data_IF_797007580564
#
_entry.id   IF_797007580564
#
_cell.length_a   1.000
_cell.length_b   1.000
_cell.length_c   1.000
_cell.angle_alpha   90.00
_cell.angle_beta   90.00
_cell.angle_gamma   90.00
#
_symmetry.space_group_name_H-M   'P 1'
#
loop_
_entity.id
_entity.type
_entity.pdbx_description
1 polymer ?
#
# COMPACT_ATOMS: atom_id res chain seq x y z
N UNK A 1 58.68 31.91 5.04
CA UNK A 1 56.82 31.21 5.64
C UNK A 1 55.78 31.89 4.94
N UNK A 2 55.33 30.79 4.04
CA UNK A 2 53.93 31.37 3.14
C UNK A 2 52.53 31.31 3.67
N UNK A 3 51.69 31.72 3.45
CA UNK A 3 50.45 31.85 4.31
C UNK A 3 49.52 30.34 4.06
N UNK A 4 48.88 29.91 5.47
CA UNK A 4 48.45 28.93 5.65
C UNK A 4 46.88 28.92 4.58
N UNK A 5 46.55 28.30 4.19
CA UNK A 5 45.39 28.53 3.06
C UNK A 5 44.00 27.99 4.31
N UNK A 6 43.41 29.31 4.47
CA UNK A 6 41.87 28.30 5.22
C UNK A 6 40.93 27.60 4.57
N UNK A 7 41.08 26.38 5.08
CA UNK A 7 39.80 25.45 4.39
C UNK A 7 38.42 26.71 5.09
N UNK A 8 37.74 26.39 3.68
CA UNK A 8 36.65 27.25 3.94
C UNK A 8 35.62 26.20 3.69
N UNK A 9 34.59 25.44 4.84
CA UNK A 9 33.79 24.27 4.82
C UNK A 9 32.76 24.34 3.49
N UNK A 10 32.89 23.47 2.55
CA UNK A 10 32.47 22.93 1.00
C UNK A 10 31.03 22.53 1.80
N UNK A 11 29.65 23.37 1.80
CA UNK A 11 28.15 22.96 1.39
C UNK A 11 28.15 21.60 1.17
N UNK A 12 27.31 20.62 2.19
CA UNK A 12 27.34 19.12 1.59
C UNK A 12 26.94 19.23 0.64
N UNK A 13 27.13 18.91 -0.84
CA UNK A 13 26.85 18.35 -1.93
C UNK A 13 25.50 17.99 -1.68
N UNK A 14 24.35 18.58 -2.07
CA UNK A 14 23.51 17.26 -2.31
C UNK A 14 23.22 16.37 -2.89
N UNK A 15 22.89 15.13 -2.08
CA UNK A 15 23.25 13.91 -2.61
C UNK A 15 21.82 14.07 -3.64
N UNK A 16 22.18 13.28 -5.11
CA UNK A 16 21.58 12.72 -5.56
C UNK A 16 20.54 11.42 -5.32
N UNK A 17 19.39 12.03 -4.36
CA UNK A 17 18.88 10.54 -4.49
C UNK A 17 18.68 9.90 -5.84
N UNK A 18 18.89 8.30 -6.25
CA UNK A 18 18.41 7.97 -7.43
C UNK A 18 16.86 7.87 -7.85
N UNK A 19 16.42 9.07 -9.06
CA UNK A 19 15.28 9.35 -9.69
C UNK A 19 15.21 7.52 -10.02
N UNK A 20 14.40 7.47 -9.46
CA UNK A 20 14.16 5.80 -10.49
C UNK A 20 14.05 5.89 -11.99
N UNK A 21 15.07 4.96 -12.54
CA UNK A 21 15.70 5.47 -13.84
C UNK A 21 14.42 5.09 -15.16
N UNK A 22 13.58 6.10 -15.58
CA UNK A 22 12.85 6.19 -16.73
C UNK A 22 11.80 4.91 -16.59
N UNK A 23 10.28 5.28 -16.94
CA UNK A 23 9.03 4.67 -16.89
C UNK A 23 8.57 4.33 -16.21
N UNK A 24 8.59 4.61 -14.71
CA UNK A 24 7.55 3.58 -13.67
C UNK A 24 6.00 4.56 -14.19
N UNK A 25 5.36 3.39 -13.69
CA UNK A 25 3.95 4.08 -13.05
C UNK A 25 3.43 3.30 -11.72
N UNK A 26 3.56 4.86 -11.20
CA UNK A 26 2.54 4.64 -9.82
C UNK A 26 1.17 4.91 -9.30
N UNK A 27 0.61 3.30 -9.19
CA UNK A 27 -1.04 3.37 -8.74
C UNK A 27 -1.01 3.74 -7.47
N UNK A 28 -1.69 4.60 -7.12
CA UNK A 28 -2.54 4.99 -6.20
C UNK A 28 -4.26 5.34 -5.00
N UNK A 29 -4.67 4.75 -4.30
CA UNK A 29 -5.99 5.38 -3.88
C UNK A 29 -5.37 6.57 -2.55
N UNK A 30 -6.11 7.01 -2.23
CA UNK A 30 -6.37 8.39 -1.04
C UNK A 30 -7.41 7.73 -0.28
N UNK A 31 -7.44 7.80 1.15
CA UNK A 31 -8.37 8.02 2.21
C UNK A 31 -9.25 8.97 2.19
N UNK A 32 -9.50 10.34 1.50
CA UNK A 32 -10.11 11.08 0.78
C UNK A 32 -10.13 11.58 -0.40
N UNK A 33 -11.20 12.31 -0.53
CA UNK A 33 -11.35 12.86 -1.86
C UNK A 33 -10.57 13.94 -2.13
N UNK A 34 -10.23 14.07 -3.23
CA UNK A 34 -9.10 15.26 -3.40
C UNK A 34 -9.18 15.57 -5.11
N UNK A 35 -7.80 16.23 -5.46
CA UNK A 35 -7.38 16.37 -6.70
C UNK A 35 -5.77 16.49 -6.98
N UNK A 36 -5.59 15.56 -7.81
CA UNK A 36 -4.12 15.48 -8.31
C UNK A 36 -3.31 15.90 -9.33
N UNK A 37 -2.78 16.67 -9.43
CA UNK A 37 -2.52 17.27 -10.93
C UNK A 37 -3.43 17.79 -11.90
N UNK A 38 -4.46 18.01 -11.46
CA UNK A 38 -5.80 18.90 -12.28
C UNK A 38 -6.93 17.47 -11.99
N UNK A 39 -6.52 16.43 -11.90
CA UNK A 39 -7.75 15.31 -12.03
C UNK A 39 -8.19 15.07 -10.26
N UNK A 40 -9.56 15.38 -10.84
CA UNK A 40 -10.85 15.42 -9.48
C UNK A 40 -10.96 14.01 -9.12
N UNK A 41 -10.48 13.52 -7.77
CA UNK A 41 -11.04 12.15 -7.64
C UNK A 41 -11.64 11.82 -6.09
N UNK A 42 -12.31 10.81 -6.14
CA UNK A 42 -13.06 10.04 -4.85
C UNK A 42 -11.82 9.06 -4.01
N UNK A 43 -12.57 8.88 -3.14
CA UNK A 43 -11.91 7.84 -1.55
C UNK A 43 -11.81 6.67 -2.69
N UNK A 44 -12.90 6.75 -3.36
CA UNK A 44 -13.40 4.48 -3.85
C UNK A 44 -12.16 4.75 -5.46
N UNK A 45 -11.56 5.95 -5.48
CA UNK A 45 -10.94 5.97 -7.16
C UNK A 45 -9.21 5.36 -6.74
N UNK A 46 -9.00 4.73 -8.25
CA UNK A 46 -7.41 4.75 -8.34
C UNK A 46 -6.97 5.76 -9.20
N UNK A 47 -6.14 6.28 -9.13
CA UNK A 47 -5.19 7.19 -9.95
C UNK A 47 -3.75 6.55 -10.25
N UNK A 48 -3.23 6.89 -11.80
CA UNK A 48 -1.99 6.22 -12.18
C UNK A 48 -1.29 8.43 -12.35
N UNK A 49 0.35 7.69 -11.92
CA UNK A 49 1.33 8.71 -11.87
C UNK A 49 2.09 8.34 -12.67
N UNK A 50 2.68 9.05 -13.88
CA UNK A 50 3.44 8.54 -14.74
C UNK A 50 4.52 9.62 -14.32
N UNK A 51 5.76 9.05 -13.95
CA UNK A 51 6.90 9.40 -13.31
C UNK A 51 7.95 10.10 -14.33
N UNK A 52 7.96 9.65 -15.52
CA UNK A 52 8.12 10.46 -16.63
C UNK A 52 8.13 12.02 -17.09
N UNK A 53 6.60 11.71 -17.07
CA UNK A 53 5.62 12.85 -17.67
C UNK A 53 5.33 13.56 -16.17
N UNK A 54 5.21 13.28 -14.95
CA UNK A 54 5.10 13.79 -14.26
C UNK A 54 3.42 14.52 -14.76
N UNK A 55 2.31 13.54 -14.78
CA UNK A 55 1.18 13.19 -15.49
C UNK A 55 0.07 12.27 -14.55
N UNK A 56 -0.98 13.11 -13.90
CA UNK A 56 -1.60 12.28 -13.57
C UNK A 56 -2.68 12.01 -13.92
N UNK A 57 -3.96 10.30 -14.13
CA UNK A 57 -4.54 10.29 -14.48
C UNK A 57 -5.42 9.33 -13.70
N UNK A 58 -6.80 9.54 -14.53
CA UNK A 58 -7.72 8.31 -13.83
C UNK A 58 -7.55 6.61 -13.94
N UNK A 59 -7.17 6.21 -13.16
CA UNK A 59 -7.03 4.59 -13.81
C UNK A 59 -7.89 3.69 -13.35
N UNK A 60 -8.79 3.83 -11.78
CA UNK A 60 -9.99 3.30 -11.57
C UNK A 60 -11.25 3.92 -11.33
N UNK A 61 -12.56 4.35 -11.30
CA UNK A 61 -13.55 4.95 -11.23
C UNK A 61 -13.71 4.31 -10.23
N UNK A 62 -14.77 4.14 -9.22
CA UNK A 62 -14.74 3.23 -8.21
C UNK A 62 -16.57 3.72 -7.99
N UNK A 63 -16.94 4.54 -8.24
CA UNK A 63 -18.22 5.17 -8.36
C UNK A 63 -19.01 4.65 -9.80
N UNK A 64 -18.15 4.83 -11.18
CA UNK A 64 -18.79 4.23 -11.90
C UNK A 64 -19.18 3.04 -11.54
N UNK A 65 -18.66 2.13 -11.08
CA UNK A 65 -18.90 0.93 -11.26
C UNK A 65 -20.04 0.50 -9.41
N UNK A 66 -20.07 1.08 -8.60
CA UNK A 66 -21.08 1.43 -7.78
C UNK A 66 -20.36 0.77 -6.78
N UNK A 67 -19.51 1.13 -6.31
CA UNK A 67 -18.77 1.10 -5.24
C UNK A 67 -18.93 2.82 -4.66
N UNK A 68 -18.73 2.48 -3.05
CA UNK A 68 -19.88 3.31 -2.42
C UNK A 68 -18.52 4.22 -1.43
N UNK A 69 -17.94 3.22 -0.88
CA UNK A 69 -17.02 3.22 0.12
C UNK A 69 -15.40 3.23 -0.35
N UNK A 70 -14.30 3.63 0.74
CA UNK A 70 -12.87 4.02 0.03
C UNK A 70 -12.41 2.56 -0.34
N UNK A 71 -11.49 2.92 -0.89
CA UNK A 71 -10.29 1.21 -0.78
C UNK A 71 -9.28 1.67 -0.60
N UNK A 72 -9.07 1.02 0.36
CA UNK A 72 -8.08 0.90 1.21
C UNK A 72 -6.74 0.24 0.65
N UNK A 73 -7.06 -0.55 -0.01
CA UNK A 73 -5.53 -1.94 -1.16
C UNK A 73 -6.34 -2.11 -1.76
N UNK A 74 -5.09 -2.33 -2.73
CA UNK A 74 -5.51 -3.31 -3.87
C UNK A 74 -4.34 -3.54 -5.14
N UNK A 75 -4.43 -4.93 -5.64
CA UNK A 75 -3.39 -5.83 -6.38
C UNK A 75 -3.55 -6.02 -7.76
N UNK A 76 -2.75 -5.47 -8.88
CA UNK A 76 -3.02 -5.87 -9.96
C UNK A 76 -2.93 -7.70 -9.82
N UNK A 77 -3.76 -8.33 -10.95
CA UNK A 77 -3.16 -9.82 -11.18
C UNK A 77 -2.81 -9.73 -12.52
N UNK A 78 -2.13 -11.01 -12.82
CA UNK A 78 -1.56 -11.34 -14.52
C UNK A 78 -2.87 -11.50 -15.11
N UNK A 79 -3.52 -11.70 -15.26
CA UNK A 79 -5.13 -11.95 -15.37
C UNK A 79 -5.72 -10.76 -16.11
N UNK A 80 -5.02 -9.19 -15.43
CA UNK A 80 -5.75 -8.00 -15.65
C UNK A 80 -6.91 -7.84 -14.83
N UNK A 81 -7.52 -8.88 -13.67
CA UNK A 81 -8.31 -8.79 -13.01
C UNK A 81 -7.50 -7.40 -11.46
N UNK A 82 -8.54 -7.13 -10.83
CA UNK A 82 -7.62 -6.66 -9.24
C UNK A 82 -8.70 -6.71 -8.35
N UNK A 83 -7.66 -7.09 -7.23
CA UNK A 83 -8.18 -7.52 -6.08
C UNK A 83 -8.34 -6.09 -5.41
N UNK A 84 -9.44 -5.68 -4.48
CA UNK A 84 -10.01 -4.90 -3.60
C UNK A 84 -9.99 -4.83 -2.47
N UNK A 85 -9.93 -4.45 -1.42
CA UNK A 85 -10.23 -4.52 0.66
C UNK A 85 -10.97 -2.98 0.23
N UNK A 86 -11.84 -3.39 1.40
CA UNK A 86 -13.12 -1.36 1.30
C UNK A 86 -12.87 -1.28 2.65
N UNK A 87 -12.81 0.30 3.20
CA UNK A 87 -12.38 0.99 4.85
C UNK A 87 -13.87 0.29 5.62
N UNK A 88 -15.19 -0.07 4.92
CA UNK A 88 -16.19 -0.31 5.98
C UNK A 88 -17.10 -1.36 5.18
N UNK A 89 -17.46 -2.18 5.98
CA UNK A 89 -18.54 -2.97 6.18
C UNK A 89 -19.65 -2.59 4.76
N UNK A 90 -19.63 -3.19 3.16
CA UNK A 90 -20.70 -2.33 2.60
C UNK A 90 -21.09 -3.51 1.24
N UNK A 91 -22.29 -3.01 0.77
CA UNK A 91 -23.04 -3.74 -0.73
C UNK A 91 -22.09 -3.82 -1.67
N UNK A 92 -21.36 -4.57 -2.09
CA UNK A 92 -20.36 -4.33 -3.71
C UNK A 92 -21.64 -4.99 -4.60
N UNK A 93 -21.81 -4.01 -5.74
CA UNK A 93 -22.83 -4.83 -7.19
C UNK A 93 -22.14 -6.39 -7.54
N UNK A 94 -23.69 -7.10 -7.45
CA UNK A 94 -23.08 -8.34 -8.05
C UNK A 94 -22.33 -9.85 -6.95
N UNK A 95 -21.74 -9.25 -5.82
CA UNK A 95 -21.29 -9.88 -4.88
C UNK A 95 -21.88 -10.11 -3.61
N UNK A 96 -22.82 -8.62 -3.36
CA UNK A 96 -23.40 -8.45 -2.04
C UNK A 96 -23.25 -7.94 -1.39
N UNK A 97 -23.34 -8.45 0.40
CA UNK A 97 -22.70 -8.11 2.05
C UNK A 97 -20.92 -8.05 1.59
N UNK A 98 -19.96 -7.46 1.89
CA UNK A 98 -18.87 -7.69 2.70
C UNK A 98 -18.60 -6.76 3.26
N UNK A 99 -17.45 -7.35 4.38
CA UNK A 99 -17.09 -6.79 5.63
C UNK A 99 -15.86 -6.41 5.03
N UNK A 100 -14.97 -5.22 6.32
CA UNK A 100 -14.23 -4.54 5.93
C UNK A 100 -12.87 -5.30 5.89
N UNK A 101 -12.89 -6.69 6.61
CA UNK A 101 -12.36 -7.78 6.33
C UNK A 101 -11.90 -8.60 5.17
N UNK A 102 -12.54 -8.48 4.42
CA UNK A 102 -13.18 -9.39 3.01
C UNK A 102 -12.34 -8.52 1.85
N UNK A 103 -11.78 -9.48 0.34
CA UNK A 103 -11.44 -8.77 -0.42
C UNK A 103 -11.99 -9.51 -1.87
N UNK A 104 -12.46 -8.21 -2.11
CA UNK A 104 -13.02 -8.20 -3.93
C UNK A 104 -12.29 -8.60 -4.51
N UNK A 105 -12.56 -9.51 -6.03
CA UNK A 105 -11.68 -8.96 -7.33
C UNK A 105 -12.63 -8.85 -8.35
N UNK A 106 -12.63 -7.12 -8.66
CA UNK A 106 -12.95 -6.87 -9.74
C UNK A 106 -12.13 -7.24 -11.02
N UNK A 107 -13.06 -7.76 -12.21
CA UNK A 107 -12.81 -7.93 -13.27
C UNK A 107 -13.42 -6.96 -14.52
N UNK A 108 -12.23 -5.85 -14.69
CA UNK A 108 -12.19 -4.91 -15.68
C UNK A 108 -12.88 -5.36 -17.27
N UNK A 109 -13.76 -4.62 -17.56
CA UNK A 109 -13.63 -4.43 -19.25
C UNK A 109 -13.68 -3.33 -19.69
N UNK A 110 -13.65 -2.06 -19.15
CA UNK A 110 -12.95 -1.02 -18.94
C UNK A 110 -12.16 -0.37 -18.08
N UNK A 111 -11.18 0.42 -17.71
CA UNK A 111 -10.44 1.09 -17.01
C UNK A 111 -10.48 2.37 -17.32
N UNK A 112 -9.87 3.16 -16.43
CA UNK A 112 -10.11 5.12 -16.26
C UNK A 112 -11.29 5.92 -16.08
N UNK A 113 -11.56 6.67 -16.33
CA UNK A 113 -12.98 7.49 -16.22
C UNK A 113 -14.25 6.95 -16.83
N UNK A 114 -14.40 6.08 -17.24
CA UNK A 114 -15.52 5.21 -17.78
C UNK A 114 -15.37 3.56 -17.69
N UNK A 115 -15.04 3.54 -16.38
CA UNK A 115 -15.06 2.33 -15.70
C UNK A 115 -16.25 1.04 -15.85
N UNK A 116 -15.77 0.22 -15.85
CA UNK A 116 -16.73 -1.02 -16.62
C UNK A 116 -16.44 -2.26 -15.88
N UNK A 117 -17.15 -3.23 -15.55
CA UNK A 117 -16.50 -4.39 -14.79
C UNK A 117 -17.59 -5.22 -14.14
N UNK A 118 -17.39 -6.21 -13.57
CA UNK A 118 -18.16 -7.02 -12.61
C UNK A 118 -17.25 -7.52 -11.76
N UNK A 119 -17.82 -7.55 -10.55
CA UNK A 119 -17.09 -8.01 -9.02
C UNK A 119 -17.32 -9.42 -8.71
N UNK A 120 -16.60 -10.03 -8.04
CA UNK A 120 -16.64 -11.78 -7.52
C UNK A 120 -15.90 -11.35 -6.19
N UNK A 121 -16.74 -12.27 -5.48
CA UNK A 121 -15.99 -12.58 -3.77
C UNK A 121 -14.71 -12.89 -4.02
N UNK A 122 -13.73 -12.87 -3.38
CA UNK A 122 -12.75 -13.31 -3.25
C UNK A 122 -11.98 -14.18 -2.20
N UNK A 123 -11.85 -13.27 -0.99
CA UNK A 123 -11.86 -13.85 0.42
C UNK A 123 -13.11 -13.59 1.11
N UNK A 124 -13.18 -14.34 2.26
CA UNK A 124 -13.71 -13.92 3.45
C UNK A 124 -12.60 -14.09 4.52
N UNK A 125 -12.59 -12.88 5.29
CA UNK A 125 -11.50 -12.56 6.55
C UNK A 125 -11.90 -13.57 8.00
N UNK A 126 -13.11 -13.07 8.16
CA UNK A 126 -13.95 -13.83 8.98
C UNK A 126 -13.96 -15.64 9.49
N UNK A 127 -14.31 -16.26 7.98
CA UNK A 127 -13.86 -17.40 7.81
C UNK A 127 -12.14 -17.74 7.98
N UNK A 128 -11.07 -16.99 8.44
CA UNK A 128 -10.17 -17.37 8.75
C UNK A 128 -9.41 -16.31 9.76
N UNK A 129 -10.04 -15.99 10.45
CA UNK A 129 -10.05 -15.49 11.88
C UNK A 129 -9.90 -14.28 12.22
N UNK A 130 -10.18 -12.93 11.22
CA UNK A 130 -10.49 -11.47 11.17
C UNK A 130 -11.69 -11.64 11.54
N UNK A 131 -11.66 -10.74 12.70
CA UNK A 131 -13.15 -10.80 13.44
C UNK A 131 -14.02 -9.56 14.27
N UNK A 132 -12.48 -8.55 14.76
CA UNK A 132 -12.74 -7.47 15.26
C UNK A 132 -12.66 -6.28 14.56
N UNK A 133 -13.00 -5.37 14.99
CA UNK A 133 -12.70 -3.86 14.09
C UNK A 133 -11.72 -3.05 14.38
N UNK A 134 -10.50 -4.18 14.62
CA UNK A 134 -9.14 -3.74 14.97
C UNK A 134 -8.34 -4.59 13.25
N UNK A 135 -9.30 -5.69 12.74
CA UNK A 135 -8.76 -6.47 11.81
C UNK A 135 -9.25 -5.86 10.67
N UNK A 136 -9.82 -5.39 10.07
CA UNK A 136 -10.05 -4.54 8.89
C UNK A 136 -8.55 -4.20 8.05
N UNK A 137 -8.66 -5.00 6.76
CA UNK A 137 -8.01 -4.80 5.61
C UNK A 137 -7.84 -3.44 5.21
N UNK A 138 -6.56 -2.43 5.64
CA UNK A 138 -5.83 -1.65 5.06
C UNK A 138 -4.64 -1.80 4.20
N UNK A 139 -3.78 -2.75 4.59
CA UNK A 139 -2.53 -2.38 3.79
C UNK A 139 -3.21 -4.08 2.56
N UNK A 140 -2.50 -4.21 1.90
CA UNK A 140 -2.79 -5.48 0.51
C UNK A 140 -1.52 -5.58 -0.39
N UNK A 141 -0.88 -6.56 -0.63
CA UNK A 141 0.39 -6.84 -1.81
C UNK A 141 0.16 -8.68 -2.15
N UNK A 142 0.78 -9.00 -2.88
CA UNK A 142 0.93 -10.59 -3.02
C UNK A 142 2.58 -10.36 -3.30
N UNK A 143 3.05 -11.57 -2.27
CA UNK A 143 4.20 -12.17 -2.57
C UNK A 143 5.04 -12.55 -3.81
N UNK A 144 5.81 -13.14 -4.37
CA UNK A 144 6.20 -13.06 -5.77
C UNK A 144 5.36 -14.24 -5.43
N UNK A 145 5.68 -15.32 -5.02
CA UNK A 145 4.86 -17.00 -5.15
C UNK A 145 3.23 -17.17 -5.12
N UNK A 146 2.53 -15.33 -5.08
CA UNK A 146 1.37 -15.70 -5.02
C UNK A 146 0.16 -15.59 -3.80
N UNK A 147 0.82 -15.94 -2.99
CA UNK A 147 0.43 -15.69 -1.49
C UNK A 147 -0.11 -14.24 -1.28
N UNK A 148 -0.75 -14.38 -0.26
CA UNK A 148 -1.54 -12.57 -0.07
C UNK A 148 -0.52 -12.29 1.22
N UNK A 149 -0.49 -11.07 1.51
CA UNK A 149 0.23 -10.80 2.56
C UNK A 149 -0.44 -9.10 2.76
N UNK A 150 -0.63 -9.05 4.33
CA UNK A 150 -2.54 -7.95 4.32
C UNK A 150 -1.14 -7.25 5.90
N UNK A 151 -1.79 -5.93 6.05
CA UNK A 151 -1.91 -5.59 7.69
C UNK A 151 -3.62 -5.33 7.65
N UNK A 152 -3.74 -4.54 8.89
CA UNK A 152 -5.21 -4.27 9.27
C UNK A 152 -4.66 -3.08 10.41
N UNK A 153 -5.63 -2.38 10.15
CA UNK A 153 -6.07 -0.82 11.00
C UNK A 153 -5.17 -0.91 12.44
N UNK A 154 -6.09 -2.04 12.81
CA UNK A 154 -5.19 -2.33 14.61
C UNK A 154 -4.47 -3.06 14.94
N UNK A 155 -4.26 -3.75 15.60
CA UNK A 155 -3.42 -5.53 16.04
C UNK A 155 -4.46 -6.45 15.53
N UNK A 156 -3.60 -7.34 14.90
CA UNK A 156 -4.44 -8.44 14.63
C UNK A 156 -4.10 -9.67 15.72
N UNK A 157 -4.87 -10.73 15.24
CA UNK A 157 -5.00 -11.40 16.03
C UNK A 157 -5.60 -13.37 15.99
N UNK A 158 -4.55 -13.29 14.18
CA UNK A 158 -5.57 -14.78 13.85
C UNK A 158 -4.87 -15.88 14.01
N UNK A 159 -5.48 -17.21 14.26
CA UNK A 159 -4.87 -18.75 13.99
C UNK A 159 -3.61 -18.20 13.46
N UNK A 160 -2.81 -18.94 14.53
CA UNK A 160 -0.77 -18.91 14.15
C UNK A 160 -0.14 -17.24 13.79
N UNK A 161 -0.77 -16.23 14.25
CA UNK A 161 -0.68 -14.99 13.87
C UNK A 161 -0.71 -13.86 14.70
N UNK A 162 -0.13 -12.62 15.05
CA UNK A 162 -0.48 -11.79 15.76
C UNK A 162 0.67 -10.97 15.32
N UNK A 163 -0.22 -9.36 15.29
CA UNK A 163 1.05 -8.34 15.07
C UNK A 163 0.39 -6.75 15.87
N UNK A 164 0.88 -5.92 15.44
CA UNK A 164 0.46 -4.57 15.67
C UNK A 164 -0.01 -3.92 14.26
N UNK A 165 -0.53 -2.80 14.08
CA UNK A 165 -0.99 -2.22 12.91
C UNK A 165 0.19 -1.77 11.78
N UNK A 166 1.71 -1.74 12.62
CA UNK A 166 2.21 -1.54 11.51
C UNK A 166 3.07 -2.94 11.00
N UNK A 167 2.61 -4.11 11.71
CA UNK A 167 3.04 -5.56 10.70
C UNK A 167 2.27 -6.14 9.65
N UNK A 168 3.35 -6.98 9.10
CA UNK A 168 2.27 -7.32 8.09
C UNK A 168 1.90 -9.53 8.66
N UNK A 169 1.44 -9.83 8.17
CA UNK A 169 0.92 -10.90 7.89
C UNK A 169 0.52 -11.80 6.44
N UNK A 170 1.35 -12.99 6.39
CA UNK A 170 1.34 -13.72 5.08
C UNK A 170 0.26 -14.77 5.18
N UNK A 171 -0.91 -15.02 4.33
CA UNK A 171 -1.67 -16.36 3.94
C UNK A 171 -1.48 -17.01 2.95
N UNK A 172 -1.31 -18.52 3.29
CA UNK A 172 -1.47 -19.99 2.80
C UNK A 172 -2.74 -19.94 2.84
N UNK A 173 -3.54 -20.17 1.38
CA UNK A 173 -4.84 -20.72 1.04
C UNK A 173 -4.77 -21.81 0.89
N UNK A 174 -5.78 -22.50 1.22
CA UNK A 174 -6.50 -23.98 0.69
C UNK A 174 -7.47 -23.83 0.18
N UNK A 175 -8.28 -22.97 0.37
CA UNK A 175 -9.69 -22.41 -0.31
C UNK A 175 -9.69 -20.80 -0.81
N UNK A 176 -10.30 -20.14 -1.54
CA UNK A 176 -10.43 -18.67 -1.63
C UNK A 176 -11.96 -18.65 -1.96
N UNK A 177 -12.59 -17.03 -1.68
CA UNK A 177 -14.20 -16.89 -2.04
C UNK A 177 -14.92 -16.98 -0.77
N UNK A 178 -16.04 -17.26 -0.89
CA UNK A 178 -17.08 -17.42 0.47
C UNK A 178 -16.41 -18.51 1.44
N UNK A 179 -16.00 -19.44 1.27
CA UNK A 179 -15.42 -20.16 2.33
C UNK A 179 -14.17 -20.38 2.16
N UNK A 180 -13.71 -19.33 2.94
CA UNK A 180 -11.92 -19.20 2.80
C UNK A 180 -11.53 -20.03 3.70
N UNK A 181 -10.19 -20.70 3.27
CA UNK A 181 -9.78 -21.68 3.86
C UNK A 181 -8.29 -21.76 4.05
N UNK A 182 -7.15 -21.84 4.94
CA UNK A 182 -5.77 -21.48 5.05
C UNK A 182 -5.31 -21.54 6.31
N UNK A 183 -3.90 -21.40 6.25
CA UNK A 183 -3.39 -20.72 6.98
C UNK A 183 -2.22 -19.64 7.23
N UNK A 184 -2.60 -18.55 8.47
CA UNK A 184 -1.47 -17.35 8.49
C UNK A 184 0.03 -17.67 9.16
N UNK A 185 1.05 -16.57 8.87
CA UNK A 185 2.09 -16.62 9.42
C UNK A 185 2.49 -15.04 9.72
N UNK A 186 3.14 -14.76 10.61
CA UNK A 186 3.64 -13.86 10.67
C UNK A 186 4.82 -13.08 9.75
N UNK A 187 5.13 -12.06 9.06
CA UNK A 187 5.63 -12.11 7.87
C UNK A 187 6.74 -11.10 7.80
N UNK A 188 6.21 -9.55 8.72
CA UNK A 188 6.86 -8.28 8.92
C UNK A 188 6.33 -7.49 9.99
N UNK A 189 7.96 -7.60 10.91
CA UNK A 189 7.83 -6.93 12.02
C UNK A 189 8.24 -5.29 12.08
N UNK A 190 7.22 -4.30 12.18
CA UNK A 190 7.42 -2.83 11.72
C UNK A 190 8.27 -2.21 12.92
N UNK A 191 8.22 -2.60 14.20
CA UNK A 191 8.38 -2.13 15.30
C UNK A 191 9.80 -2.65 14.94
N UNK A 192 10.32 -3.53 14.87
CA UNK A 192 11.52 -4.35 14.72
C UNK A 192 12.95 -3.32 13.29
N UNK A 193 12.05 -2.55 12.91
CA UNK A 193 12.63 -1.72 12.13
C UNK A 193 12.30 -0.40 12.30
N UNK A 194 12.02 0.38 13.48
CA UNK A 194 11.33 1.46 14.06
C UNK A 194 10.47 2.27 13.62
N UNK A 195 9.51 1.71 13.29
CA UNK A 195 7.86 2.15 12.99
C UNK A 195 7.32 1.99 14.37
N UNK A 196 6.81 3.35 14.48
CA UNK A 196 6.35 3.42 16.06
C UNK A 196 4.46 2.74 16.42
N UNK A 197 4.15 1.93 16.96
CA UNK A 197 3.12 1.57 18.02
C UNK A 197 2.39 2.80 17.87
N UNK A 198 1.88 3.60 16.82
CA UNK A 198 0.90 5.00 16.87
C UNK A 198 0.03 4.90 15.42
N UNK A 199 -1.08 5.01 15.65
CA UNK A 199 -1.62 5.14 14.44
C UNK A 199 -1.18 6.03 13.38
N UNK A 200 0.11 6.95 13.51
CA UNK A 200 0.48 7.47 12.30
C UNK A 200 1.41 6.75 11.78
N UNK A 201 2.01 5.60 12.06
CA UNK A 201 3.15 4.77 11.35
C UNK A 201 2.46 3.41 11.28
N UNK A 202 1.30 3.06 11.49
CA UNK A 202 0.48 2.36 10.57
C UNK A 202 0.47 2.22 9.44
N UNK A 203 0.53 0.90 8.80
CA UNK A 203 1.29 0.28 7.80
C UNK A 203 -0.40 0.62 6.59
N UNK A 204 -0.60 1.46 6.20
CA UNK A 204 -1.49 1.56 5.39
C UNK A 204 -1.43 0.93 3.58
N UNK A 205 -0.02 1.11 3.33
CA UNK A 205 0.21 0.27 1.92
C UNK A 205 1.37 -0.42 1.46
N UNK A 206 1.13 -1.56 0.87
CA UNK A 206 2.46 -2.08 1.02
C UNK A 206 3.02 -2.82 -0.60
N UNK A 207 3.93 -2.66 -1.21
CA UNK A 207 4.63 -3.87 -2.13
C UNK A 207 5.60 -4.16 -2.46
N UNK A 208 5.66 -5.53 -2.44
CA UNK A 208 6.79 -6.25 -2.48
C UNK A 208 7.47 -6.76 -3.82
N UNK A 209 8.75 -6.67 -4.07
CA UNK A 209 9.45 -6.63 -4.88
C UNK A 209 10.42 -7.82 -4.51
N UNK A 210 10.41 -8.49 -6.47
CA UNK A 210 11.37 -9.60 -6.58
C UNK A 210 12.86 -9.77 -6.05
N UNK A 211 13.20 -8.75 -6.08
CA UNK A 211 15.01 -8.51 -5.33
C UNK A 211 14.56 -8.41 -4.07
N UNK A 212 13.62 -8.44 -2.81
CA UNK A 212 13.85 -8.92 -1.64
C UNK A 212 13.28 -7.27 -0.85
N UNK A 213 13.09 -6.02 -1.72
CA UNK A 213 12.92 -4.68 -1.12
C UNK A 213 11.06 -4.61 -0.52
N UNK A 214 11.00 -4.25 0.25
CA UNK A 214 9.31 -3.66 0.82
C UNK A 214 9.07 -2.38 0.58
N UNK A 215 8.01 -1.58 -0.04
CA UNK A 215 7.96 -0.15 -0.36
C UNK A 215 6.85 -0.34 0.82
N UNK A 216 6.68 0.98 0.94
CA UNK A 216 5.99 0.91 2.44
C UNK A 216 5.27 2.06 2.69
N UNK A 217 3.70 2.47 2.72
CA UNK A 217 3.22 3.87 3.40
C UNK A 217 2.73 3.71 4.76
N UNK A 218 2.47 4.84 5.34
CA UNK A 218 1.96 4.79 6.73
C UNK A 218 0.70 5.65 6.44
N UNK A 219 -0.17 5.50 7.29
CA UNK A 219 -1.54 6.71 7.98
C UNK A 219 -0.94 8.04 8.01
N UNK A 220 0.38 8.11 8.25
CA UNK A 220 0.85 9.62 8.87
C UNK A 220 2.06 9.46 8.43
N UNK A 221 2.78 10.89 9.48
CA UNK A 221 3.78 10.75 9.13
C UNK A 221 4.71 9.95 9.74
N UNK A 222 6.15 9.45 9.18
CA UNK A 222 6.77 8.02 9.91
C UNK A 222 8.51 8.92 9.77
N UNK A 223 9.10 7.69 10.76
CA UNK A 223 10.19 8.41 11.01
C UNK A 223 11.11 7.18 11.10
N UNK A 224 11.38 6.76 10.31
CA UNK A 224 12.61 5.26 10.83
C UNK A 224 13.89 5.83 10.52
N UNK A 225 14.99 4.66 10.66
CA UNK A 225 16.21 5.39 11.05
C UNK A 225 16.88 5.84 9.64
N UNK A 226 17.17 7.08 9.26
CA UNK A 226 17.81 7.98 8.56
C UNK A 226 16.78 8.83 7.60
N UNK A 227 15.17 8.27 7.77
CA UNK A 227 14.77 8.59 7.05
C UNK A 227 12.92 9.19 7.76
N UNK A 228 12.59 10.01 7.32
CA UNK A 228 10.92 10.27 7.76
C UNK A 228 10.12 10.90 6.41
N UNK A 229 9.10 10.97 6.53
CA UNK A 229 7.99 11.61 5.54
C UNK A 229 6.94 11.54 6.07
N UNK A 230 5.59 12.03 5.28
CA UNK A 230 3.80 11.70 5.67
C UNK A 230 3.33 10.58 4.46
N UNK A 231 2.12 10.90 5.04
CA UNK A 231 1.43 10.00 4.79
C UNK A 231 1.22 10.16 2.79
N UNK A 232 1.65 10.65 2.45
CA UNK A 232 1.71 10.91 0.98
C UNK A 232 3.09 10.06 0.14
N UNK A 233 3.93 9.61 1.13
CA UNK A 233 5.22 9.07 0.80
C UNK A 233 5.15 7.69 0.98
N UNK A 234 6.01 7.04 0.10
CA UNK A 234 5.98 5.89 -0.38
C UNK A 234 7.63 5.76 -0.34
N UNK A 235 7.89 4.87 1.36
CA UNK A 235 9.88 4.61 1.08
C UNK A 235 9.95 3.05 1.18
N UNK A 236 11.32 2.88 1.03
CA UNK A 236 11.81 1.74 0.67
C UNK A 236 12.24 0.79 2.02
N UNK A 237 12.16 -0.19 2.94
CA UNK A 237 12.78 -1.54 3.49
C UNK A 237 13.74 -1.32 2.29
N UNK A 238 15.22 -1.84 2.30
CA UNK A 238 15.90 -2.37 1.34
C UNK A 238 16.65 -3.37 1.85
N UNK A 239 16.65 -4.40 0.94
CA UNK A 239 16.78 -5.61 1.22
C UNK A 239 16.24 -6.46 2.34
N UNK A 240 14.78 -6.38 2.85
CA UNK A 240 14.25 -6.85 3.73
C UNK A 240 14.65 -8.03 4.03
N UNK A 241 14.85 -8.35 5.78
CA UNK A 241 14.92 -9.63 6.49
C UNK A 241 13.29 -9.51 6.40
N UNK A 242 12.59 -10.99 6.50
CA UNK A 242 10.84 -11.22 7.01
C UNK A 242 10.80 -12.27 8.25
N UNK A 243 9.85 -11.70 9.07
CA UNK A 243 9.77 -12.94 10.20
C UNK A 243 9.65 -12.03 11.25
N UNK A 244 9.77 -12.86 12.32
CA UNK A 244 9.74 -12.20 13.57
C UNK A 244 11.32 -11.24 14.20
N UNK A 245 11.87 -11.02 13.25
CA UNK A 245 13.29 -10.38 13.51
C UNK A 245 13.95 -10.02 12.21
N UNK A 246 12.71 -8.89 11.94
CA UNK A 246 12.65 -7.99 10.83
C UNK A 246 13.98 -7.35 10.78
N UNK A 247 14.06 -6.58 9.24
CA UNK A 247 15.54 -6.06 9.70
C UNK A 247 15.22 -5.61 7.97
N UNK A 248 15.88 -4.06 7.62
CA UNK A 248 16.32 -3.44 6.97
C UNK A 248 17.33 -3.24 6.41
N UNK A 249 18.31 -3.08 5.27
CA UNK A 249 19.76 -2.79 5.31
C UNK A 249 20.09 -1.68 4.89
N UNK A 250 18.80 -0.53 4.59
CA UNK A 250 18.95 0.60 4.64
C UNK A 250 17.45 1.05 4.59
N UNK A 251 17.07 2.22 4.86
CA UNK A 251 16.08 3.17 4.39
C UNK A 251 15.70 4.20 3.25
N UNK A 252 15.41 4.20 2.07
CA UNK A 252 15.40 5.26 1.32
C UNK A 252 13.98 5.79 0.85
N UNK A 253 14.07 7.23 0.43
CA UNK A 253 12.64 7.60 -0.04
C UNK A 253 12.39 7.20 -1.53
N UNK A 254 11.33 6.74 -1.91
CA UNK A 254 11.17 5.98 -3.29
C UNK A 254 10.45 6.95 -4.05
N UNK A 255 9.23 7.39 -3.27
CA UNK A 255 8.61 8.83 -4.15
C UNK A 255 8.00 9.56 -2.79
N UNK A 256 8.10 11.05 -3.28
CA UNK A 256 7.15 11.83 -2.18
C UNK A 256 5.78 12.70 -3.54
N UNK A 257 4.93 11.94 -2.40
CA UNK A 257 3.94 12.41 -3.35
C UNK A 257 3.22 13.72 -3.22
N UNK A 258 3.97 14.43 -2.03
CA UNK A 258 3.56 15.80 -1.50
C UNK A 258 4.25 16.66 -2.37
N UNK A 259 5.65 16.42 -2.76
CA UNK A 259 6.07 16.91 -3.82
C UNK A 259 5.68 16.46 -5.66
N UNK A 260 4.89 15.78 -5.57
CA UNK A 260 4.54 15.00 -6.56
C UNK A 260 2.77 15.44 -6.67
N UNK A 261 2.08 16.76 -6.16
CA UNK A 261 1.47 16.77 -6.39
C UNK A 261 -0.63 16.24 -5.96
N UNK A 262 0.40 15.28 -5.08
CA UNK A 262 -0.57 14.57 -4.06
C UNK A 262 -0.26 15.56 -2.47
N UNK A 263 -0.39 16.23 -2.43
CA UNK A 263 0.00 17.08 -1.09
C UNK A 263 -1.19 17.01 -0.15
N UNK A 264 -1.45 17.02 1.19
CA UNK A 264 -2.70 16.79 1.74
C UNK A 264 -3.15 15.52 1.99
N UNK A 265 -3.17 14.32 0.96
CA UNK A 265 -3.80 13.34 0.86
C UNK A 265 -2.90 12.16 1.58
N UNK A 266 -3.80 11.25 1.86
CA UNK A 266 -2.70 9.93 2.42
C UNK A 266 -2.66 8.91 1.70
N UNK A 267 -1.75 8.29 1.29
CA UNK A 267 -1.99 6.83 0.77
C UNK A 267 -3.12 5.64 1.57
N UNK A 268 -3.59 4.77 0.72
CA UNK A 268 -4.02 4.04 1.34
C UNK A 268 -3.12 2.86 0.30
N UNK A 269 -3.63 2.33 -0.37
CA UNK A 269 -3.09 1.58 -1.48
C UNK A 269 -2.03 1.92 -2.64
N UNK A 270 -1.20 1.14 -2.78
CA UNK A 270 -0.41 1.92 -4.33
C UNK A 270 0.35 0.33 -4.74
N UNK A 271 0.56 0.53 -6.13
CA UNK A 271 1.38 -0.09 -7.04
C UNK A 271 2.42 0.34 -7.75
N UNK A 272 3.40 -0.16 -7.81
CA UNK A 272 4.24 0.09 -9.08
C UNK A 272 4.29 -0.81 -9.70
N UNK A 273 4.93 -0.24 -10.75
CA UNK A 273 4.72 -0.86 -12.62
C UNK A 273 5.78 -0.02 -13.33
N UNK A 274 7.02 -1.05 -13.04
CA UNK A 274 8.14 -0.84 -13.95
C UNK A 274 8.46 -0.54 -15.62
#
# INVERSE_FOLDING_TARGET
VPPTATNTPVPPTATNTPVPGGSDIIYVSSTTNGNAGGVSFRDEDILAYDTDTSVWSMYFDGSDVGITSDVNGFVFLPDGSMLMTLNTGTTVPGVGSVDDSDIVQFFPTSMGTNTAGTFGFYFDGSDVGLTTNGEDIDAMTLAPDGRLVISTVGSFSVPGASGADEDLAIFTATSLGTNTSGSWAFYFDGSDVGLANSSSEDVSGAYLESNGDIYLSTNGAFSVSGLSGDGADIFTCVNATTGTNSACSSFSMYWDGSTHGFSGEVLDGFRIVH
#
